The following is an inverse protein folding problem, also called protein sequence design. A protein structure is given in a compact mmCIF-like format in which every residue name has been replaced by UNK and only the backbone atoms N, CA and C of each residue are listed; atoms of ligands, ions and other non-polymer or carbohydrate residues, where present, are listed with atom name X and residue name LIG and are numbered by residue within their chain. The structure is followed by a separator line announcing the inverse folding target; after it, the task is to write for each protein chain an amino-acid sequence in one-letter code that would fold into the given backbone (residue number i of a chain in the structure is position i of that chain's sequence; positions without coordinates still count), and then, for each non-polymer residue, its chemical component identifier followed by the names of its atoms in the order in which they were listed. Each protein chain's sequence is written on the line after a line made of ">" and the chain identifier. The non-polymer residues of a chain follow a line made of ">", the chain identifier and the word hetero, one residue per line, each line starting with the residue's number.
data_IF_000289172640
#
_entry.id   IF_000289172640
#
_cell.length_a   1.000
_cell.length_b   1.000
_cell.length_c   1.000
_cell.angle_alpha   90.00
_cell.angle_beta   90.00
_cell.angle_gamma   90.00
#
_symmetry.space_group_name_H-M   'P 1'
#
loop_
_entity.id
_entity.type
_entity.pdbx_description
1 polymer ?
#
# COMPACT_ATOMS: atom_id res chain seq x y z
N UNK A 1 45.94 -20.07 -23.99
CA UNK A 1 44.60 -20.18 -23.28
C UNK A 1 45.17 -19.37 -22.41
N UNK A 2 44.95 -18.49 -22.72
CA UNK A 2 44.71 -17.20 -21.04
C UNK A 2 43.54 -16.31 -21.55
N UNK A 3 42.85 -16.06 -22.65
CA UNK A 3 42.25 -15.13 -22.92
C UNK A 3 40.28 -15.34 -22.84
N UNK A 4 40.18 -16.78 -21.94
CA UNK A 4 39.08 -17.32 -21.93
C UNK A 4 38.38 -17.14 -19.89
N UNK A 5 39.67 -16.79 -19.27
CA UNK A 5 39.52 -16.69 -17.98
C UNK A 5 39.07 -15.40 -17.45
N UNK A 6 39.34 -14.18 -18.33
CA UNK A 6 38.76 -12.67 -18.52
C UNK A 6 37.15 -12.41 -18.43
N UNK A 7 36.71 -13.34 -19.31
CA UNK A 7 35.27 -13.37 -19.60
C UNK A 7 34.21 -13.77 -18.74
N UNK A 8 34.82 -14.38 -17.85
CA UNK A 8 33.92 -15.11 -17.04
C UNK A 8 34.33 -14.15 -15.58
N UNK A 9 35.13 -13.45 -15.38
CA UNK A 9 35.35 -12.04 -14.40
C UNK A 9 34.47 -10.94 -14.63
N UNK A 10 34.16 -10.57 -15.99
CA UNK A 10 33.56 -9.25 -16.51
C UNK A 10 32.10 -9.49 -16.53
N UNK A 11 31.17 -10.77 -16.13
CA UNK A 11 29.85 -11.06 -16.25
C UNK A 11 29.34 -10.78 -14.71
N UNK A 12 29.90 -10.23 -13.86
CA UNK A 12 29.87 -10.48 -12.49
C UNK A 12 29.01 -8.88 -12.08
N UNK A 13 28.89 -7.97 -12.77
CA UNK A 13 28.59 -6.67 -12.18
C UNK A 13 27.67 -6.16 -12.67
N UNK A 14 26.74 -6.60 -13.80
CA UNK A 14 25.74 -6.11 -14.00
C UNK A 14 23.88 -6.67 -13.29
N UNK A 15 24.44 -6.65 -12.42
CA UNK A 15 22.99 -6.89 -11.81
C UNK A 15 22.43 -6.14 -10.27
N UNK A 16 23.39 -4.63 -10.33
CA UNK A 16 22.61 -3.48 -9.43
C UNK A 16 21.78 -2.87 -9.95
N UNK A 17 20.90 -3.04 -10.74
CA UNK A 17 19.88 -1.86 -10.73
C UNK A 17 18.49 -2.36 -10.69
N UNK A 18 18.11 -1.57 -9.30
CA UNK A 18 16.56 -2.11 -8.97
C UNK A 18 16.49 -2.09 -7.91
N UNK A 19 16.33 -0.86 -6.69
CA UNK A 19 15.79 -0.33 -5.84
C UNK A 19 15.67 1.10 -5.81
N UNK A 20 14.92 2.40 -6.63
CA UNK A 20 14.84 3.27 -6.00
C UNK A 20 14.09 3.03 -4.75
N UNK A 21 14.36 3.10 -3.75
CA UNK A 21 13.80 3.49 -2.59
C UNK A 21 13.10 4.93 -2.70
N UNK A 22 11.74 5.20 -3.02
CA UNK A 22 11.22 6.29 -2.92
C UNK A 22 11.05 7.25 -1.68
N UNK A 23 12.13 7.93 -1.37
CA UNK A 23 12.54 9.46 -0.51
C UNK A 23 10.88 10.00 -0.10
N UNK A 24 10.26 9.60 -0.05
CA UNK A 24 8.89 10.16 0.31
C UNK A 24 9.14 10.20 1.97
N UNK A 25 9.22 11.55 1.98
CA UNK A 25 9.10 12.64 3.19
C UNK A 25 7.97 13.04 3.73
N UNK A 26 6.72 11.84 3.28
CA UNK A 26 5.08 12.62 3.58
C UNK A 26 5.26 12.04 4.96
N UNK A 27 4.99 13.30 5.75
CA UNK A 27 4.81 12.62 7.15
C UNK A 27 3.76 12.03 7.77
N UNK A 28 3.93 10.90 9.06
CA UNK A 28 3.17 10.66 9.47
C UNK A 28 2.96 8.75 8.22
N UNK A 29 3.59 8.99 6.91
CA UNK A 29 3.43 7.81 6.34
C UNK A 29 3.69 6.49 6.47
N UNK A 30 4.89 6.31 7.44
CA UNK A 30 5.12 4.78 7.82
C UNK A 30 4.24 4.20 9.28
N UNK A 31 3.69 5.22 9.99
CA UNK A 31 2.88 5.09 10.98
C UNK A 31 0.91 5.34 10.01
N UNK A 32 0.97 5.78 9.41
CA UNK A 32 -0.14 5.50 8.44
C UNK A 32 -0.76 3.81 8.22
N UNK A 33 0.60 3.56 7.65
CA UNK A 33 0.63 2.47 6.48
C UNK A 33 0.41 1.09 7.30
N UNK A 34 1.35 1.37 8.87
CA UNK A 34 1.50 0.52 10.17
C UNK A 34 0.00 0.10 10.81
N UNK A 35 -0.51 1.78 11.19
CA UNK A 35 -2.12 1.40 11.45
C UNK A 35 -3.42 0.74 10.52
N UNK A 36 -3.09 1.34 9.19
CA UNK A 36 -4.12 0.81 8.47
C UNK A 36 -3.91 -0.58 8.02
N UNK A 37 -2.67 -1.10 8.17
CA UNK A 37 -2.53 -2.83 8.05
C UNK A 37 -3.10 -3.51 9.13
N UNK A 38 -3.31 -3.14 10.31
CA UNK A 38 -3.27 -3.13 12.06
C UNK A 38 -4.45 -3.28 11.60
N UNK A 39 -5.61 -1.79 11.34
CA UNK A 39 -7.07 -2.26 10.99
C UNK A 39 -7.56 -3.27 10.41
N UNK A 40 -6.92 -3.48 9.23
CA UNK A 40 -7.46 -4.33 8.31
C UNK A 40 -7.80 -5.63 8.80
N UNK A 41 -6.38 -6.41 9.84
CA UNK A 41 -6.43 -7.41 10.28
C UNK A 41 -7.48 -7.80 11.63
N UNK A 42 -7.20 -6.53 12.35
CA UNK A 42 -8.53 -6.65 13.55
C UNK A 42 -10.06 -6.58 12.69
N UNK A 43 -10.29 -5.90 11.71
CA UNK A 43 -11.56 -6.17 10.97
C UNK A 43 -11.84 -7.66 10.35
N UNK A 44 -10.44 -8.14 9.89
CA UNK A 44 -10.53 -9.66 8.99
C UNK A 44 -10.80 -10.54 10.01
N UNK A 45 -10.18 -10.48 10.95
CA UNK A 45 -10.41 -11.31 12.67
C UNK A 45 -11.57 -11.54 13.08
N UNK A 46 -12.52 -10.20 13.12
CA UNK A 46 -13.63 -10.28 13.58
C UNK A 46 -14.75 -10.61 13.13
N UNK A 47 -14.80 -11.04 11.35
CA UNK A 47 -15.63 -11.63 10.31
C UNK A 47 -16.47 -10.58 9.73
N UNK A 48 -15.52 -9.10 9.78
CA UNK A 48 -17.02 -8.12 8.71
C UNK A 48 -16.93 -8.36 7.55
N UNK A 49 -17.89 -8.10 6.92
CA UNK A 49 -17.86 -7.61 5.72
C UNK A 49 -17.32 -7.19 4.79
N UNK A 50 -16.07 -7.22 4.69
CA UNK A 50 -15.12 -6.49 3.46
C UNK A 50 -15.32 -6.71 2.09
N UNK A 51 -16.57 -7.41 1.08
CA UNK A 51 -16.26 -7.61 0.06
C UNK A 51 -16.96 -6.33 -0.75
N UNK A 52 -17.07 -5.38 -0.23
CA UNK A 52 -17.08 -4.07 -0.66
C UNK A 52 -16.40 -3.22 -1.15
N UNK A 53 -14.80 -3.35 -0.31
CA UNK A 53 -13.80 -2.42 -0.14
C UNK A 53 -14.52 -1.54 0.35
N UNK A 54 -14.84 -1.47 1.71
CA UNK A 54 -15.10 -0.21 2.27
C UNK A 54 -13.98 0.24 3.64
N UNK A 55 -14.53 1.70 3.28
CA UNK A 55 -13.57 2.24 3.97
C UNK A 55 -13.32 1.47 6.06
N UNK A 56 -12.49 1.64 5.99
CA UNK A 56 -11.30 0.48 7.15
C UNK A 56 -11.54 1.87 8.21
N UNK A 57 -11.01 3.10 8.18
CA UNK A 57 -11.24 4.42 9.12
C UNK A 57 -10.83 5.36 8.67
N UNK A 58 -11.75 6.26 9.04
CA UNK A 58 -11.59 7.96 8.96
C UNK A 58 -10.64 8.88 9.09
N UNK A 59 -9.75 8.43 10.06
CA UNK A 59 -9.21 8.93 11.19
C UNK A 59 -7.36 7.60 11.54
N UNK A 60 -6.65 7.02 10.68
CA UNK A 60 -6.03 6.27 11.08
C UNK A 60 -5.04 6.89 11.74
N UNK A 61 -4.61 8.40 11.37
CA UNK A 61 -3.35 9.08 12.02
C UNK A 61 -4.17 10.56 11.62
N UNK A 62 -3.23 11.75 11.82
CA UNK A 62 -3.79 12.83 11.58
C UNK A 62 -3.33 13.17 9.73
N UNK A 63 -3.99 13.42 9.32
CA UNK A 63 -4.35 13.67 8.05
C UNK A 63 -4.61 12.28 7.14
N UNK A 64 -4.81 11.21 7.59
CA UNK A 64 -4.66 10.05 6.78
C UNK A 64 -5.84 9.48 7.69
N UNK A 65 -6.98 8.63 6.02
CA UNK A 65 -7.69 7.00 6.00
C UNK A 65 -7.56 6.29 5.86
N UNK A 66 -7.98 4.92 6.03
CA UNK A 66 -7.65 3.59 5.66
C UNK A 66 -8.71 2.95 4.69
N UNK A 67 -8.46 2.61 3.37
CA UNK A 67 -9.48 2.21 2.29
C UNK A 67 -8.95 1.07 2.53
N UNK A 68 -9.94 0.44 1.86
CA UNK A 68 -10.20 -1.01 0.99
C UNK A 68 -10.44 -1.24 -0.22
N UNK A 69 -9.70 -2.18 -1.24
CA UNK A 69 -10.36 -2.17 -2.42
C UNK A 69 -9.63 -3.53 -3.17
N UNK A 70 -10.21 -4.17 -4.16
CA UNK A 70 -9.90 -5.11 -4.29
C UNK A 70 -8.60 -4.75 -5.31
N UNK A 71 -7.67 -5.79 -5.58
CA UNK A 71 -6.91 -6.03 -6.46
C UNK A 71 -6.33 -7.25 -7.55
N UNK A 72 -7.12 -7.06 -8.94
CA UNK A 72 -7.16 -5.24 -9.38
C UNK A 72 -8.19 -4.95 -9.15
N UNK A 73 -8.48 -3.46 -9.01
CA UNK A 73 -9.72 -3.15 -8.65
C UNK A 73 -10.77 -3.30 -9.33
N UNK A 74 -11.95 -3.09 -9.13
CA UNK A 74 -13.56 -3.36 -9.51
C UNK A 74 -14.19 -2.48 -9.45
N UNK A 75 -15.11 -2.41 -10.33
CA UNK A 75 -16.23 -1.16 -10.44
C UNK A 75 -16.76 -0.44 -8.90
N UNK A 76 -16.68 -1.65 -8.07
CA UNK A 76 -17.60 -1.38 -6.82
C UNK A 76 -16.59 -0.39 -5.58
N UNK A 77 -15.71 -0.87 -6.35
CA UNK A 77 -14.44 0.02 -5.16
C UNK A 77 -14.28 1.49 -5.40
N UNK A 78 -15.34 2.01 -6.74
CA UNK A 78 -15.10 3.52 -7.30
C UNK A 78 -16.84 3.94 -6.40
N UNK A 79 -17.48 3.03 -5.62
CA UNK A 79 -18.54 3.46 -5.36
C UNK A 79 -18.45 4.41 -3.90
N UNK A 80 -18.82 5.82 -4.03
CA UNK A 80 -18.41 6.97 -3.00
C UNK A 80 -19.04 6.21 -2.10
N UNK A 81 -19.72 5.76 -1.86
CA UNK A 81 -20.58 4.63 -0.86
C UNK A 81 -19.45 3.94 0.30
N UNK A 82 -18.65 3.32 -0.64
CA UNK A 82 -17.43 2.64 -0.19
C UNK A 82 -16.20 3.15 0.08
N UNK A 83 -16.08 4.34 -0.03
CA UNK A 83 -14.95 5.31 -0.01
C UNK A 83 -15.01 6.25 1.44
N UNK A 84 -13.74 6.29 2.16
CA UNK A 84 -13.95 7.01 2.95
C UNK A 84 -14.17 8.88 3.44
N UNK A 85 -15.26 9.07 3.81
CA UNK A 85 -15.71 10.68 3.95
C UNK A 85 -14.72 11.46 4.40
N UNK A 86 -13.84 11.12 5.21
CA UNK A 86 -12.88 12.56 5.21
C UNK A 86 -12.08 12.34 4.30
N UNK A 87 -11.78 11.70 3.60
CA UNK A 87 -10.82 11.63 2.85
C UNK A 87 -11.32 13.08 1.30
N UNK A 88 -10.45 14.02 1.49
CA UNK A 88 -10.65 15.15 0.64
C UNK A 88 -11.58 16.37 1.83
N UNK A 89 -11.95 15.82 2.86
CA UNK A 89 -12.68 16.85 3.69
C UNK A 89 -11.53 16.96 5.10
N UNK A 90 -11.21 16.21 5.94
CA UNK A 90 -10.12 16.75 6.74
C UNK A 90 -9.19 15.68 6.82
N UNK A 91 -9.02 14.99 6.10
CA UNK A 91 -7.72 14.07 5.58
C UNK A 91 -7.15 14.26 4.02
N UNK A 92 -6.32 14.21 3.68
CA UNK A 92 -5.59 14.79 2.69
C UNK A 92 -4.51 13.33 2.04
N UNK A 93 -4.33 12.35 2.89
CA UNK A 93 -3.83 11.42 2.49
C UNK A 93 -4.80 10.08 2.74
N UNK A 94 -4.23 9.08 1.93
CA UNK A 94 -4.85 7.73 2.27
C UNK A 94 -3.62 6.33 2.60
N UNK A 95 -3.78 5.36 3.29
CA UNK A 95 -3.47 3.87 2.60
C UNK A 95 -4.75 2.92 2.12
N UNK A 96 -4.12 2.31 0.83
CA UNK A 96 -5.18 1.37 0.28
C UNK A 96 -4.84 0.34 0.48
N UNK A 97 -5.39 -0.55 1.03
CA UNK A 97 -5.14 -2.33 1.31
C UNK A 97 -6.23 -3.22 0.31
N UNK A 98 -5.33 -4.52 0.50
CA UNK A 98 -6.68 -5.17 -0.31
C UNK A 98 -7.61 -6.02 1.16
N UNK A 99 -8.06 -6.90 0.32
CA UNK A 99 -8.87 -8.55 1.22
C UNK A 99 -7.95 -9.06 2.14
N UNK A 100 -6.36 -9.56 1.70
CA UNK A 100 -5.25 -9.99 2.73
C UNK A 100 -4.59 -9.24 3.53
N UNK A 101 -5.11 -7.82 3.33
CA UNK A 101 -4.33 -6.68 3.96
C UNK A 101 -3.06 -6.52 3.51
N UNK A 102 -3.04 -6.41 2.08
CA UNK A 102 -1.79 -6.09 1.71
C UNK A 102 -1.53 -4.60 1.39
N UNK A 103 -0.46 -3.85 1.56
CA UNK A 103 -0.75 -2.87 0.73
C UNK A 103 -0.85 -2.07 -0.62
N UNK A 104 -1.95 -1.78 -1.40
CA UNK A 104 -2.23 -1.65 -2.76
C UNK A 104 -1.36 -0.29 -2.89
N UNK A 105 -1.61 0.89 -2.36
CA UNK A 105 -0.95 2.06 -2.41
C UNK A 105 -0.91 2.68 -1.28
N UNK A 106 -0.21 4.06 -1.19
CA UNK A 106 0.01 5.06 0.37
C UNK A 106 0.18 6.60 -0.43
N UNK A 107 -0.74 7.39 -0.23
CA UNK A 107 -0.59 8.60 -0.88
C UNK A 107 -1.12 9.86 0.25
#
# INVERSE_FOLDING_TARGET
>A
MKLILWALLTAAIVVISGCVASNTNVPGLTDAVSRCQQKCLDLVTTRADLSKGPCLDNNITAGWVCDMAHDPRRPVDDDPSNQCPAFGTTARHFVEVNENCRIIRAV
#
